data_IF_165567909525
#
_entry.id   IF_165567909525
#
_cell.length_a   1.000
_cell.length_b   1.000
_cell.length_c   1.000
_cell.angle_alpha   90.00
_cell.angle_beta   90.00
_cell.angle_gamma   90.00
#
_symmetry.space_group_name_H-M   'P 1'
#
loop_
_entity.id
_entity.type
_entity.pdbx_description
1 polymer ?
#
# COMPACT_ATOMS: atom_id res chain seq x y z
N UNK A 1 -3.70 34.47 -1.77
CA UNK A 1 -4.15 33.87 -3.05
C UNK A 1 -5.35 33.02 -3.23
N UNK A 2 -6.58 33.22 -3.64
CA UNK A 2 -7.70 32.51 -2.99
C UNK A 2 -7.66 31.92 -4.79
N UNK A 3 -7.59 30.32 -4.07
CA UNK A 3 -7.82 29.17 -5.27
C UNK A 3 -9.14 29.12 -5.71
N UNK A 4 -9.23 29.35 -7.18
CA UNK A 4 -10.44 29.14 -7.46
C UNK A 4 -10.62 27.87 -8.85
N UNK A 5 -11.16 27.52 -8.78
CA UNK A 5 -11.36 26.10 -9.81
C UNK A 5 -12.39 27.01 -11.40
N UNK A 6 -12.25 26.37 -12.16
CA UNK A 6 -12.45 26.85 -13.82
C UNK A 6 -14.01 27.43 -13.79
N UNK A 7 -14.82 26.59 -12.27
CA UNK A 7 -16.11 27.32 -12.51
C UNK A 7 -16.03 28.49 -11.58
N UNK A 8 -15.35 28.90 -10.81
CA UNK A 8 -15.18 30.21 -9.94
C UNK A 8 -15.33 30.16 -8.32
N UNK A 9 -15.30 28.47 -8.09
CA UNK A 9 -15.54 28.22 -6.94
C UNK A 9 -14.19 28.98 -6.23
N UNK A 10 -14.64 28.92 -5.15
CA UNK A 10 -13.35 29.68 -4.00
C UNK A 10 -12.81 28.05 -3.08
N UNK A 11 -11.78 27.53 -3.04
CA UNK A 11 -11.16 26.22 -2.65
C UNK A 11 -10.47 27.09 -1.15
N UNK A 12 -10.87 26.62 0.04
CA UNK A 12 -10.65 26.88 1.14
C UNK A 12 -9.99 25.76 1.96
N UNK A 13 -10.44 24.97 0.91
CA UNK A 13 -9.83 23.34 1.81
C UNK A 13 -8.82 23.05 0.99
N UNK A 14 -8.06 23.62 -0.07
CA UNK A 14 -6.79 23.50 -0.68
C UNK A 14 -5.62 23.78 -0.40
N UNK A 15 -4.53 24.13 0.15
CA UNK A 15 -3.14 24.26 0.72
C UNK A 15 -2.10 23.92 -0.88
N UNK A 16 -2.02 25.19 -0.87
CA UNK A 16 -0.72 25.06 -1.89
C UNK A 16 0.70 25.29 -0.85
N UNK A 17 1.83 25.25 -1.31
CA UNK A 17 2.75 25.02 -0.60
C UNK A 17 4.12 24.70 -1.65
N UNK A 18 4.92 26.08 -1.96
CA UNK A 18 6.11 25.78 -2.87
C UNK A 18 7.06 25.44 -2.00
N UNK A 19 7.67 24.43 -2.61
CA UNK A 19 8.87 23.60 -1.37
C UNK A 19 10.16 23.85 -2.73
N UNK A 20 11.31 24.10 -2.30
CA UNK A 20 12.43 23.47 -3.66
C UNK A 20 12.37 22.19 -3.47
N UNK A 21 12.74 21.58 -5.04
CA UNK A 21 13.45 20.54 -5.06
C UNK A 21 14.86 20.22 -3.97
N UNK A 22 15.12 21.30 -3.55
CA UNK A 22 16.46 21.29 -2.72
C UNK A 22 16.00 20.42 -1.25
N UNK A 23 14.69 20.84 -0.67
CA UNK A 23 14.13 20.31 0.42
C UNK A 23 13.30 19.31 0.66
N UNK A 24 12.92 19.18 -0.60
CA UNK A 24 12.50 17.18 -0.83
C UNK A 24 13.63 16.17 -0.79
N UNK A 25 13.83 15.88 0.37
CA UNK A 25 14.85 15.01 0.44
C UNK A 25 15.04 13.27 -0.36
N UNK A 26 13.48 12.92 -0.35
CA UNK A 26 12.40 11.54 -0.69
C UNK A 26 11.30 12.04 -1.46
N UNK A 27 11.27 11.41 -2.09
CA UNK A 27 9.74 11.38 -2.86
C UNK A 27 9.60 9.77 -3.63
N UNK A 28 8.05 9.18 -3.07
CA UNK A 28 8.35 7.86 -3.30
C UNK A 28 7.08 7.58 -3.90
N UNK A 29 6.13 6.74 -4.53
CA UNK A 29 4.73 5.83 -4.75
C UNK A 29 5.22 4.61 -3.29
N UNK A 30 4.28 4.18 -2.43
CA UNK A 30 4.54 3.69 -1.19
C UNK A 30 3.67 2.42 -1.52
N UNK A 31 3.85 1.22 -2.00
CA UNK A 31 3.08 -0.02 -2.38
C UNK A 31 3.75 -1.13 -1.44
N UNK A 32 2.61 -2.16 -1.08
CA UNK A 32 3.23 -3.55 -0.32
C UNK A 32 2.59 -4.55 -0.66
N UNK A 33 2.89 -5.57 -1.00
CA UNK A 33 2.89 -7.17 -0.93
C UNK A 33 2.99 -7.97 0.22
N UNK A 34 2.29 -9.32 0.66
CA UNK A 34 2.32 -10.08 1.73
C UNK A 34 2.95 -11.68 1.21
N UNK A 35 3.68 -12.20 2.52
CA UNK A 35 4.20 -13.64 2.22
C UNK A 35 2.56 -14.04 2.75
N UNK A 36 2.26 -14.75 2.34
CA UNK A 36 1.50 -16.36 2.71
C UNK A 36 1.70 -17.37 1.88
N UNK A 37 2.01 -17.96 3.68
CA UNK A 37 2.19 -19.85 2.62
C UNK A 37 3.04 -19.91 1.87
N UNK A 38 4.72 -18.47 2.15
CA UNK A 38 5.40 -18.80 1.98
C UNK A 38 5.65 -18.19 0.01
N UNK A 39 4.29 -17.48 -0.38
CA UNK A 39 3.98 -17.10 -1.50
C UNK A 39 3.84 -15.54 -1.70
N UNK A 40 4.09 -14.71 -2.09
CA UNK A 40 3.52 -13.24 -2.30
C UNK A 40 2.78 -12.86 -3.01
N UNK A 41 1.70 -12.30 -2.40
CA UNK A 41 0.74 -11.82 -3.16
C UNK A 41 0.79 -10.26 -3.10
N UNK A 42 -0.31 -9.40 -3.75
CA UNK A 42 -0.59 -7.79 -4.19
C UNK A 42 -1.54 -7.59 -2.48
N UNK A 43 -1.49 -6.54 -2.10
CA UNK A 43 -2.13 -6.27 -1.04
C UNK A 43 -2.57 -4.97 -1.53
N UNK A 44 -3.77 -4.44 -1.44
CA UNK A 44 -4.75 -3.41 -1.47
C UNK A 44 -5.10 -3.30 0.06
N UNK A 45 -5.70 -1.85 -0.16
CA UNK A 45 -6.54 -1.60 1.24
C UNK A 45 -5.68 -1.46 2.40
N UNK A 46 -4.10 -1.05 2.44
CA UNK A 46 -3.53 -1.17 3.90
C UNK A 46 -4.11 0.14 4.51
N UNK A 47 -5.11 0.35 6.02
CA UNK A 47 -5.25 1.29 6.11
C UNK A 47 -6.21 1.54 7.61
N UNK A 48 -6.98 1.80 8.11
CA UNK A 48 -7.34 1.67 9.68
C UNK A 48 -7.68 0.31 10.13
N UNK A 49 -9.01 0.30 8.89
CA UNK A 49 -9.78 -0.72 8.99
C UNK A 49 -8.92 -2.46 8.79
N UNK A 50 -7.35 -2.47 8.54
CA UNK A 50 -6.66 -3.24 8.67
C UNK A 50 -6.17 -3.93 10.16
N UNK A 51 -5.99 -2.77 11.03
CA UNK A 51 -5.72 -2.94 12.23
C UNK A 51 -7.15 -2.79 13.14
N UNK A 52 -8.12 -2.52 12.65
CA UNK A 52 -9.36 -2.71 13.36
C UNK A 52 -9.98 -4.16 13.21
N UNK A 53 -9.81 -4.65 12.41
CA UNK A 53 -10.15 -5.99 11.50
C UNK A 53 -9.30 -6.97 12.08
N UNK A 54 -8.09 -6.46 11.79
CA UNK A 54 -6.76 -7.74 12.24
C UNK A 54 -6.47 -8.57 10.69
N UNK A 55 -7.19 -8.29 9.79
CA UNK A 55 -7.33 -9.05 8.27
C UNK A 55 -6.19 -8.27 7.49
N UNK A 56 -5.93 -8.48 6.31
CA UNK A 56 -5.33 -8.20 5.11
C UNK A 56 -5.92 -8.45 3.55
N UNK A 57 -5.99 -7.92 3.34
CA UNK A 57 -6.41 -8.18 1.55
C UNK A 57 -5.57 -8.56 1.07
N UNK A 58 -5.39 -9.60 0.48
CA UNK A 58 -4.66 -10.20 -0.39
C UNK A 58 -5.50 -10.31 -2.42
N UNK A 59 -4.27 -10.36 -2.88
CA UNK A 59 -5.03 -10.49 -4.24
C UNK A 59 -4.06 -11.22 -5.53
N UNK A 60 -4.92 -11.79 -6.23
CA UNK A 60 -4.16 -12.78 -7.11
C UNK A 60 -4.92 -13.03 -8.34
N UNK A 61 -3.98 -12.40 -9.67
CA UNK A 61 -4.29 -12.33 -11.33
C UNK A 61 -4.27 -14.12 -11.70
N UNK A 62 -4.09 -14.77 -10.57
CA UNK A 62 -3.57 -16.19 -10.88
C UNK A 62 -5.09 -17.53 -10.27
N UNK A 63 -5.75 -17.49 -11.04
CA UNK A 63 -7.31 -18.23 -10.76
C UNK A 63 -7.01 -19.65 -9.76
N UNK A 64 -6.14 -19.90 -10.18
CA UNK A 64 -5.41 -21.24 -9.92
C UNK A 64 -4.80 -21.10 -8.07
N UNK A 65 -4.73 -20.14 -7.15
CA UNK A 65 -5.06 -19.12 -5.96
C UNK A 65 -6.05 -20.01 -5.17
N UNK A 66 -7.22 -19.87 -5.94
CA UNK A 66 -8.67 -20.62 -5.81
C UNK A 66 -8.52 -22.21 -4.76
N UNK A 67 -7.98 -23.08 -5.57
CA UNK A 67 -7.77 -24.32 -4.91
C UNK A 67 -6.69 -24.44 -4.48
N UNK A 68 -5.47 -23.85 -4.88
CA UNK A 68 -4.14 -23.94 -3.85
C UNK A 68 -4.44 -23.22 -2.26
N UNK A 69 -4.25 -22.00 -2.61
CA UNK A 69 -4.71 -20.89 -1.12
C UNK A 69 -5.75 -20.93 -0.61
N UNK A 70 -7.12 -20.91 -1.36
CA UNK A 70 -8.09 -20.91 -1.02
C UNK A 70 -8.75 -19.50 -1.08
N UNK A 71 -8.37 -18.82 -2.15
CA UNK A 71 -8.78 -17.67 -2.69
C UNK A 71 -10.33 -17.39 -3.26
N UNK A 72 -10.96 -16.49 -2.90
CA UNK A 72 -12.56 -16.22 -3.36
C UNK A 72 -12.20 -15.48 -4.83
N UNK A 73 -13.00 -16.30 -5.80
CA UNK A 73 -13.01 -15.50 -7.03
C UNK A 73 -14.09 -14.02 -6.65
N UNK A 74 -13.36 -13.32 -7.59
CA UNK A 74 -14.25 -11.49 -7.40
C UNK A 74 -14.81 -11.60 -9.01
N UNK A 75 -13.60 -11.74 -10.20
CA UNK A 75 -14.28 -11.54 -10.99
C UNK A 75 -13.44 -12.60 -12.05
N UNK A 76 -13.47 -12.34 -13.44
CA UNK A 76 -13.22 -13.34 -14.51
C UNK A 76 -11.17 -13.09 -14.73
N UNK A 77 -10.66 -12.21 -14.00
CA UNK A 77 -9.21 -11.96 -14.08
C UNK A 77 -8.50 -11.89 -12.34
N UNK A 78 -9.14 -11.68 -11.86
CA UNK A 78 -8.61 -11.25 -9.99
C UNK A 78 -9.05 -12.37 -9.10
N UNK A 79 -9.17 -12.51 -8.07
CA UNK A 79 -9.28 -13.53 -6.84
C UNK A 79 -8.50 -13.12 -6.17
N UNK A 80 -9.39 -13.01 -4.32
CA UNK A 80 -9.09 -12.34 -3.38
C UNK A 80 -9.24 -13.05 -2.06
N UNK A 81 -8.49 -12.68 -1.19
CA UNK A 81 -8.48 -13.77 0.53
C UNK A 81 -8.17 -12.51 1.31
N UNK A 82 -9.04 -12.46 2.17
CA UNK A 82 -8.77 -11.81 3.68
C UNK A 82 -7.99 -13.01 4.55
N UNK A 83 -6.82 -12.21 4.86
CA UNK A 83 -6.08 -13.26 5.51
C UNK A 83 -5.91 -12.84 7.21
N UNK A 84 -5.33 -13.36 8.22
CA UNK A 84 -5.17 -12.52 9.65
C UNK A 84 -4.03 -12.12 9.24
N UNK A 85 -3.74 -11.23 10.27
CA UNK A 85 -2.31 -10.33 9.75
C UNK A 85 -1.09 -11.39 10.76
N UNK A 86 -1.92 -12.23 11.94
CA UNK A 86 -1.11 -13.30 12.75
C UNK A 86 -1.03 -14.65 11.47
N UNK A 87 -1.47 -14.89 10.49
CA UNK A 87 -0.78 -15.55 9.32
C UNK A 87 -0.26 -15.67 8.17
N UNK A 88 0.19 -14.11 8.17
CA UNK A 88 0.71 -13.32 6.97
C UNK A 88 2.51 -13.84 7.30
N UNK A 89 3.37 -14.33 6.76
CA UNK A 89 4.85 -14.87 6.80
C UNK A 89 5.77 -13.39 6.64
N UNK A 90 5.25 -12.67 6.45
CA UNK A 90 5.91 -11.13 6.21
C UNK A 90 5.06 -10.20 5.40
N UNK A 91 4.99 -8.24 5.81
CA UNK A 91 4.89 -7.76 4.67
C UNK A 91 6.17 -7.44 3.94
N UNK A 92 5.95 -7.11 2.50
CA UNK A 92 7.09 -6.50 2.09
C UNK A 92 6.57 -4.91 1.45
N UNK A 93 7.23 -4.12 2.45
CA UNK A 93 7.06 -2.29 2.10
C UNK A 93 7.76 -2.01 0.45
N UNK A 94 6.98 -1.85 0.03
CA UNK A 94 7.67 -0.87 -1.66
C UNK A 94 7.75 0.32 -2.16
N UNK A 95 8.74 1.12 -1.88
CA UNK A 95 9.14 2.26 -2.48
C UNK A 95 9.40 2.25 -3.45
N UNK A 96 8.73 2.98 -4.23
CA UNK A 96 8.96 3.20 -5.52
C UNK A 96 9.03 4.95 -6.04
N UNK A 97 10.70 5.28 -5.68
CA UNK A 97 10.73 6.64 -6.05
C UNK A 97 10.72 7.12 -7.47
N UNK A 98 9.93 8.13 -7.40
CA UNK A 98 9.23 8.76 -8.38
C UNK A 98 9.73 10.14 -9.17
N UNK A 99 11.16 10.00 -8.59
CA UNK A 99 11.69 11.74 -8.72
C UNK A 99 12.98 11.11 -10.06
N UNK A 100 12.77 11.89 -11.11
CA UNK A 100 13.30 11.64 -11.75
C UNK A 100 14.47 12.18 -12.22
N UNK A 101 15.15 12.98 -11.22
CA UNK A 101 16.02 13.45 -11.13
C UNK A 101 17.25 12.91 -10.02
N UNK A 102 16.59 12.08 -9.46
CA UNK A 102 17.26 11.09 -8.31
C UNK A 102 16.55 9.61 -7.80
N UNK A 103 17.01 9.46 -8.87
CA UNK A 103 16.67 7.58 -9.22
C UNK A 103 17.33 6.52 -8.07
N UNK A 104 16.74 6.75 -7.32
CA UNK A 104 17.20 5.20 -6.32
C UNK A 104 16.59 4.33 -6.74
N UNK A 105 15.73 4.07 -7.48
CA UNK A 105 15.12 3.11 -7.86
C UNK A 105 14.02 2.32 -6.91
N UNK A 106 13.50 0.84 -7.01
CA UNK A 106 12.04 0.34 -5.88
C UNK A 106 13.19 0.21 -4.66
N UNK A 107 13.26 0.06 -3.79
CA UNK A 107 13.62 -0.05 -2.28
C UNK A 107 12.96 -1.04 -1.44
N UNK A 108 12.93 -2.53 -1.24
CA UNK A 108 11.72 -3.07 -0.38
C UNK A 108 12.46 -3.45 1.14
N UNK A 109 11.63 -3.16 1.97
CA UNK A 109 11.97 -3.32 3.03
C UNK A 109 11.24 -5.05 3.55
N UNK A 110 11.93 -5.87 3.96
CA UNK A 110 10.55 -6.77 4.96
C UNK A 110 10.51 -6.70 6.25
N UNK A 111 9.19 -6.99 6.33
CA UNK A 111 8.40 -6.22 8.07
C UNK A 111 8.23 -7.81 8.57
N UNK A 112 8.80 -8.43 9.33
CA UNK A 112 8.68 -9.79 9.62
C UNK A 112 7.44 -9.87 10.68
N UNK A 113 6.37 -10.94 10.69
CA UNK A 113 5.39 -11.19 11.84
C UNK A 113 5.60 -10.43 12.66
N UNK A 114 6.44 -10.62 13.68
CA UNK A 114 6.03 -10.02 14.79
C UNK A 114 6.05 -8.69 14.72
N UNK A 115 6.29 -7.65 13.69
CA UNK A 115 6.65 -5.96 13.60
C UNK A 115 5.26 -5.86 12.63
N UNK A 116 4.83 -6.81 12.01
CA UNK A 116 3.70 -5.91 11.32
C UNK A 116 2.63 -5.23 11.87
N UNK A 117 2.02 -5.49 13.15
CA UNK A 117 1.39 -4.30 13.75
C UNK A 117 1.70 -3.24 14.06
N UNK A 118 3.03 -3.40 14.58
CA UNK A 118 3.28 -2.05 14.84
C UNK A 118 4.25 -1.27 13.93
N UNK A 119 4.41 -1.94 12.48
CA UNK A 119 4.53 -0.75 11.39
C UNK A 119 3.40 -0.42 11.02
N UNK A 120 2.00 -1.51 10.82
CA UNK A 120 1.17 -0.82 10.64
C UNK A 120 0.45 0.27 11.14
N UNK A 121 0.37 0.38 12.22
CA UNK A 121 0.22 1.83 13.84
C UNK A 121 1.11 2.41 13.83
N UNK A 122 2.68 2.45 12.94
CA UNK A 122 3.58 3.45 12.31
C UNK A 122 3.30 4.29 11.17
N UNK A 123 2.33 3.08 10.35
CA UNK A 123 1.90 4.21 9.25
C UNK A 123 1.05 4.70 8.84
N UNK A 124 0.25 4.82 9.47
CA UNK A 124 -1.20 5.28 9.77
C UNK A 124 -1.53 6.56 10.98
N UNK A 125 0.05 6.79 11.61
CA UNK A 125 -0.18 8.26 12.24
C UNK A 125 -0.04 9.28 11.69
#
# INVERSE_FOLDING_TARGET
MALIDLEGNVHSDIFIKEVSDRKVEDVYELTHEAIFKGVTFQTSGIGKHTLDEGELLLLSDNLQDISTHNFFREDKFVCHKNVALEEIDALIEMKNHILRFRRKGLVTTRVNPSYINDYLKQLLQ
#
